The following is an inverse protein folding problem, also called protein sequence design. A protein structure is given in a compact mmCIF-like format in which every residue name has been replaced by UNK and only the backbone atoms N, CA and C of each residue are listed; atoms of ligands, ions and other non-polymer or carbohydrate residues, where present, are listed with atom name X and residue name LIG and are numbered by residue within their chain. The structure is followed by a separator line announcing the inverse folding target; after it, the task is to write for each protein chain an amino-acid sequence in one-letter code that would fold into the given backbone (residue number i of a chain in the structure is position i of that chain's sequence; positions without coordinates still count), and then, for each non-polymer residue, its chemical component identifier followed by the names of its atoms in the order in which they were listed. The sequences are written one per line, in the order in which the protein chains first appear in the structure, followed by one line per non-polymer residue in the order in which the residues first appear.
data_IF_926838006991
#
_entry.id   IF_926838006991
#
_cell.length_a   1.000
_cell.length_b   1.000
_cell.length_c   1.000
_cell.angle_alpha   90.00
_cell.angle_beta   90.00
_cell.angle_gamma   90.00
#
_symmetry.space_group_name_H-M   'P 1'
#
loop_
_entity.id
_entity.type
_entity.pdbx_description
1 polymer ?
#
# COMPACT_ATOMS: atom_id res chain seq x y z
N UNK A 1 47.99 22.09 32.67
CA UNK A 1 47.30 22.48 30.98
C UNK A 1 46.66 21.28 31.34
N UNK A 2 45.02 21.41 31.20
CA UNK A 2 44.32 20.27 31.08
C UNK A 2 43.87 19.74 29.90
N UNK A 3 44.01 19.49 28.81
CA UNK A 3 43.75 19.26 27.37
C UNK A 3 42.48 18.17 27.31
N UNK A 4 41.26 19.08 27.20
CA UNK A 4 40.00 18.99 27.14
C UNK A 4 39.58 18.12 25.61
N UNK A 5 40.00 16.86 25.10
CA UNK A 5 39.44 16.19 23.93
C UNK A 5 37.90 16.12 23.49
N UNK A 6 37.29 17.13 22.21
CA UNK A 6 36.34 17.14 21.66
C UNK A 6 35.85 16.13 21.41
N UNK A 7 35.33 15.40 21.67
CA UNK A 7 34.31 13.95 21.06
C UNK A 7 33.64 14.96 20.24
N UNK A 8 33.53 14.51 19.09
CA UNK A 8 32.51 15.09 17.66
C UNK A 8 31.97 13.79 17.14
N UNK A 9 30.61 13.52 18.09
CA UNK A 9 29.89 13.00 17.44
C UNK A 9 29.68 13.00 16.20
N UNK A 10 29.65 12.62 15.27
CA UNK A 10 28.84 12.43 13.66
C UNK A 10 27.50 11.77 13.65
N UNK A 11 26.72 12.26 14.01
CA UNK A 11 25.42 11.60 13.84
C UNK A 11 25.36 11.23 12.34
N UNK A 12 26.00 10.22 11.47
CA UNK A 12 25.21 9.59 10.15
C UNK A 12 23.98 9.73 10.39
N UNK A 13 23.32 10.27 9.98
CA UNK A 13 21.99 9.86 9.18
C UNK A 13 21.85 9.10 8.13
N UNK A 14 21.80 8.19 8.69
CA UNK A 14 21.04 7.05 7.56
C UNK A 14 19.95 7.92 6.96
N UNK A 15 20.64 8.34 5.61
CA UNK A 15 19.22 8.38 4.48
C UNK A 15 19.08 6.99 4.43
N UNK A 16 17.08 6.75 4.60
CA UNK A 16 16.42 5.26 3.99
C UNK A 16 16.42 5.92 2.31
N UNK A 17 17.30 5.54 1.99
CA UNK A 17 17.17 5.53 0.60
C UNK A 17 16.36 4.39 -0.28
N UNK A 18 14.79 4.62 -0.23
CA UNK A 18 13.80 3.85 -0.47
C UNK A 18 14.60 4.21 -2.25
N UNK A 19 14.28 3.17 -2.92
CA UNK A 19 15.11 3.33 -4.55
C UNK A 19 14.24 4.44 -4.93
N UNK A 20 14.72 4.77 -5.99
CA UNK A 20 14.10 6.09 -6.88
C UNK A 20 13.19 5.22 -7.74
N UNK A 21 12.06 5.66 -7.83
CA UNK A 21 11.43 5.06 -8.99
C UNK A 21 11.34 5.70 -10.39
N UNK A 22 11.12 5.46 -11.16
CA UNK A 22 11.25 5.69 -12.65
C UNK A 22 9.96 5.22 -13.51
N UNK A 23 8.76 6.12 -13.29
CA UNK A 23 7.28 5.22 -14.24
C UNK A 23 6.81 6.12 -15.33
N UNK A 24 6.09 5.93 -15.99
CA UNK A 24 5.33 6.11 -17.20
C UNK A 24 4.03 6.46 -17.24
N UNK A 25 3.79 7.59 -17.20
CA UNK A 25 1.87 7.41 -16.93
C UNK A 25 1.41 7.91 -17.88
N UNK A 26 -0.05 7.61 -18.42
CA UNK A 26 -0.84 8.15 -19.51
C UNK A 26 -1.84 8.85 -18.90
N UNK A 27 -2.01 9.44 -19.06
CA UNK A 27 -3.27 9.96 -18.34
C UNK A 27 -4.40 10.29 -19.71
N UNK A 28 -5.77 9.67 -19.77
CA UNK A 28 -6.95 10.02 -20.37
C UNK A 28 -8.17 10.21 -19.64
N UNK A 29 -8.61 12.02 -20.13
CA UNK A 29 -9.70 12.52 -19.37
C UNK A 29 -10.27 13.63 -20.06
N UNK A 30 -10.14 14.50 -18.94
CA UNK A 30 -10.97 15.96 -19.12
C UNK A 30 -10.04 17.11 -18.26
N UNK A 31 -11.25 18.19 -18.39
CA UNK A 31 -10.55 19.74 -17.46
C UNK A 31 -10.31 19.20 -16.30
N UNK A 32 -11.46 17.84 -15.48
CA UNK A 32 -10.69 17.64 -13.74
C UNK A 32 -9.11 17.08 -13.90
N UNK A 33 -8.61 16.32 -14.90
CA UNK A 33 -7.53 16.46 -14.83
C UNK A 33 -6.77 16.93 -15.81
N UNK A 34 -7.14 18.16 -16.34
CA UNK A 34 -6.13 19.07 -17.35
C UNK A 34 -5.89 20.06 -16.26
N UNK A 35 -6.72 20.46 -15.03
CA UNK A 35 -6.76 21.61 -14.10
C UNK A 35 -5.69 21.72 -13.25
N UNK A 36 -5.46 22.57 -12.94
CA UNK A 36 -3.78 22.91 -12.13
C UNK A 36 -2.54 22.72 -12.68
N UNK A 37 -2.84 21.61 -13.94
CA UNK A 37 -1.36 20.73 -14.66
C UNK A 37 -1.42 19.65 -13.36
N UNK A 38 -2.53 18.75 -13.15
CA UNK A 38 -2.54 17.90 -12.05
C UNK A 38 -1.26 16.68 -12.44
N UNK A 39 -0.86 15.93 -13.60
CA UNK A 39 0.19 15.71 -13.86
C UNK A 39 1.11 16.12 -13.39
N UNK A 40 1.76 17.16 -13.61
CA UNK A 40 3.05 18.05 -13.27
C UNK A 40 3.25 17.95 -11.82
N UNK A 41 1.58 18.33 -10.65
CA UNK A 41 1.80 18.12 -9.57
C UNK A 41 2.61 16.46 -9.15
N UNK A 42 2.05 15.37 -9.48
CA UNK A 42 2.42 14.44 -9.17
C UNK A 42 4.10 13.80 -9.62
N UNK A 43 4.19 14.57 -10.76
CA UNK A 43 5.68 14.87 -10.92
C UNK A 43 6.28 15.33 -9.78
N UNK A 44 5.89 16.51 -9.45
CA UNK A 44 7.03 17.13 -8.41
C UNK A 44 6.79 16.50 -7.27
N UNK A 45 5.51 15.95 -6.86
CA UNK A 45 5.79 15.04 -5.62
C UNK A 45 6.57 13.99 -5.46
N UNK A 46 6.55 13.70 -6.67
CA UNK A 46 7.95 12.42 -6.88
C UNK A 46 8.92 12.37 -7.02
N UNK A 47 9.51 14.04 -7.59
CA UNK A 47 10.49 14.51 -7.55
C UNK A 47 11.38 14.82 -6.26
N UNK A 48 10.03 15.25 -5.48
CA UNK A 48 10.82 15.72 -3.87
C UNK A 48 11.40 14.81 -3.25
N UNK A 49 10.60 13.27 -3.56
CA UNK A 49 11.44 12.48 -2.80
C UNK A 49 12.54 11.69 -3.44
N UNK A 50 13.17 11.85 -4.74
CA UNK A 50 14.29 11.47 -5.53
C UNK A 50 13.16 10.49 -6.47
N UNK A 51 11.69 10.63 -6.98
CA UNK A 51 11.34 9.43 -7.36
C UNK A 51 11.03 10.37 -9.12
N UNK A 52 10.99 9.56 -10.52
CA UNK A 52 10.53 10.14 -11.73
C UNK A 52 9.24 9.77 -12.18
N UNK A 53 8.70 10.95 -12.66
CA UNK A 53 7.63 10.67 -13.47
C UNK A 53 7.86 11.02 -14.59
N UNK A 54 7.41 10.16 -15.95
CA UNK A 54 7.36 10.65 -17.44
C UNK A 54 5.90 10.10 -17.59
N UNK A 55 5.24 11.50 -18.23
CA UNK A 55 3.51 11.46 -18.42
C UNK A 55 3.32 12.02 -19.90
N UNK A 56 2.54 11.75 -20.39
CA UNK A 56 1.76 12.09 -21.58
C UNK A 56 0.10 12.32 -21.13
N UNK A 57 -0.40 13.20 -21.94
CA UNK A 57 -1.84 13.43 -21.81
C UNK A 57 -2.44 13.57 -22.92
N UNK A 58 -3.83 13.07 -22.54
CA UNK A 58 -4.87 13.64 -24.08
C UNK A 58 -6.56 14.20 -22.70
N UNK A 59 -6.04 15.09 -22.91
CA UNK A 59 -7.60 15.69 -21.65
C UNK A 59 -8.28 17.13 -22.25
N UNK A 60 -9.31 16.70 -23.57
CA UNK A 60 -9.89 17.90 -23.89
C UNK A 60 -11.07 18.26 -23.00
N UNK A 61 -11.44 19.19 -22.56
CA UNK A 61 -12.74 19.76 -21.87
C UNK A 61 -13.77 18.88 -22.07
N UNK A 62 -14.34 18.35 -20.83
CA UNK A 62 -15.87 17.76 -21.40
C UNK A 62 -15.64 16.42 -21.73
N UNK A 63 -14.95 15.65 -22.27
CA UNK A 63 -14.48 14.99 -22.89
C UNK A 63 -15.07 13.36 -21.73
N UNK A 64 -15.46 11.84 -22.23
CA UNK A 64 -15.69 11.45 -22.20
C UNK A 64 -14.96 10.29 -22.76
N UNK A 65 -15.28 8.87 -21.66
CA UNK A 65 -14.74 7.63 -22.00
C UNK A 65 -14.83 7.15 -23.52
N UNK A 66 -15.94 7.63 -24.05
CA UNK A 66 -16.94 7.24 -24.92
C UNK A 66 -16.09 8.01 -26.34
N UNK A 67 -15.55 9.16 -26.12
CA UNK A 67 -15.20 9.88 -27.48
C UNK A 67 -13.53 9.33 -27.40
N UNK A 68 -12.66 9.36 -26.15
CA UNK A 68 -11.63 8.88 -26.43
C UNK A 68 -11.60 7.39 -26.89
N UNK A 69 -12.18 6.75 -27.07
CA UNK A 69 -12.49 5.51 -27.67
C UNK A 69 -12.30 5.31 -29.45
N UNK A 70 -12.67 7.06 -29.88
CA UNK A 70 -12.28 6.77 -31.12
C UNK A 70 -11.43 8.19 -31.46
N UNK A 71 -10.67 8.75 -30.27
CA UNK A 71 -9.81 9.74 -30.66
C UNK A 71 -8.50 9.44 -30.80
N UNK A 72 -8.27 9.97 -32.21
CA UNK A 72 -6.70 9.37 -33.27
C UNK A 72 -5.84 9.41 -31.82
N UNK A 73 -5.59 10.78 -31.36
CA UNK A 73 -4.29 11.03 -30.38
C UNK A 73 -4.25 10.03 -29.38
N UNK A 74 -5.21 10.20 -28.79
CA UNK A 74 -5.60 8.72 -27.65
C UNK A 74 -4.98 7.53 -28.24
N UNK A 75 -5.78 6.75 -28.87
CA UNK A 75 -5.11 5.90 -29.47
C UNK A 75 -3.98 5.61 -29.96
N UNK A 76 -3.44 6.33 -30.69
CA UNK A 76 -2.05 6.54 -30.62
C UNK A 76 -1.23 6.24 -29.42
N UNK A 77 -1.41 7.36 -28.57
CA UNK A 77 -0.45 7.28 -27.50
C UNK A 77 -1.09 5.85 -26.06
N UNK A 78 -2.55 5.47 -26.43
CA UNK A 78 -1.97 3.91 -25.57
C UNK A 78 -1.10 2.71 -26.70
N UNK A 79 -1.28 3.45 -28.10
CA UNK A 79 -0.61 2.01 -29.20
C UNK A 79 0.80 2.14 -29.20
N UNK A 80 1.03 3.26 -28.48
CA UNK A 80 2.42 3.56 -28.09
C UNK A 80 3.38 2.88 -27.39
N UNK A 81 2.26 2.16 -26.13
CA UNK A 81 2.47 1.35 -25.02
C UNK A 81 4.17 1.58 -24.20
N UNK A 82 4.54 0.65 -23.09
CA UNK A 82 5.54 1.58 -22.77
C UNK A 82 5.47 2.16 -21.26
N UNK A 83 3.75 2.40 -20.79
CA UNK A 83 2.87 2.79 -19.52
C UNK A 83 2.86 1.87 -18.67
N UNK A 84 3.32 2.05 -17.65
CA UNK A 84 3.45 2.06 -16.43
C UNK A 84 1.81 2.13 -15.46
N UNK A 85 1.17 2.94 -16.01
CA UNK A 85 -0.24 3.25 -15.70
C UNK A 85 -0.83 4.15 -16.87
N UNK A 86 -2.04 3.67 -17.10
CA UNK A 86 -2.94 4.39 -18.14
C UNK A 86 -4.37 4.97 -17.21
N UNK A 87 -4.13 6.28 -16.43
CA UNK A 87 -5.14 6.60 -16.02
C UNK A 87 -6.67 7.06 -16.97
N UNK A 88 -7.82 6.53 -16.14
CA UNK A 88 -9.29 6.96 -17.04
C UNK A 88 -9.85 7.78 -16.01
N UNK A 89 -10.35 9.12 -17.11
CA UNK A 89 -11.19 9.62 -16.13
C UNK A 89 -12.44 9.99 -17.00
N UNK A 90 -13.78 10.10 -16.51
CA UNK A 90 -14.95 9.97 -17.32
C UNK A 90 -15.66 11.33 -16.70
N UNK A 91 -16.37 11.99 -17.95
CA UNK A 91 -17.12 13.40 -17.75
C UNK A 91 -17.43 13.11 -15.99
N UNK A 92 -17.32 14.12 -15.72
CA UNK A 92 -17.45 14.36 -14.29
C UNK A 92 -18.94 13.98 -13.52
N UNK A 93 -20.24 14.10 -14.52
CA UNK A 93 -21.55 13.52 -14.45
C UNK A 93 -22.18 12.20 -14.62
N UNK A 94 -21.26 11.89 -15.66
CA UNK A 94 -22.08 10.72 -16.22
C UNK A 94 -21.88 9.25 -15.54
N UNK A 95 -21.08 9.22 -14.23
CA UNK A 95 -21.03 8.10 -13.65
C UNK A 95 -21.92 8.55 -12.51
N UNK A 96 -22.36 9.02 -12.27
CA UNK A 96 -23.56 10.04 -11.21
C UNK A 96 -24.96 9.61 -11.94
N UNK A 97 -25.24 8.91 -12.55
CA UNK A 97 -26.78 9.32 -13.58
C UNK A 97 -27.21 7.81 -13.49
N UNK A 98 -28.79 7.69 -13.64
CA UNK A 98 -29.60 6.47 -13.64
C UNK A 98 -28.53 5.35 -14.12
N UNK A 99 -29.05 3.94 -13.67
CA UNK A 99 -27.74 2.88 -14.23
C UNK A 99 -28.29 2.91 -15.67
N UNK A 100 -29.42 2.90 -16.23
CA UNK A 100 -29.41 2.59 -17.42
C UNK A 100 -28.70 3.45 -18.36
N UNK A 101 -28.42 4.75 -17.95
CA UNK A 101 -27.91 5.13 -18.61
C UNK A 101 -26.04 4.86 -18.48
N UNK A 102 -25.68 4.73 -17.25
CA UNK A 102 -24.30 4.67 -16.73
C UNK A 102 -23.93 3.43 -17.73
N UNK A 103 -24.85 2.07 -17.90
CA UNK A 103 -24.33 0.56 -18.48
C UNK A 103 -24.25 0.95 -19.97
N UNK A 104 -25.07 2.07 -20.44
CA UNK A 104 -24.64 2.29 -22.02
C UNK A 104 -23.87 3.51 -22.25
N UNK A 105 -23.45 4.00 -21.52
CA UNK A 105 -22.82 5.19 -21.88
C UNK A 105 -21.18 5.52 -21.25
N UNK A 106 -21.10 4.59 -20.25
CA UNK A 106 -20.10 4.68 -19.34
C UNK A 106 -19.10 3.48 -19.24
N UNK A 107 -20.17 1.96 -19.04
CA UNK A 107 -19.24 0.86 -18.88
C UNK A 107 -18.25 0.27 -19.89
N UNK A 108 -19.09 0.53 -21.07
CA UNK A 108 -18.82 -0.41 -23.05
C UNK A 108 -17.34 0.17 -22.62
N UNK A 109 -17.21 1.50 -22.36
CA UNK A 109 -16.50 2.31 -23.26
C UNK A 109 -15.14 2.09 -22.40
N UNK A 110 -15.05 1.97 -20.94
CA UNK A 110 -13.64 1.55 -19.53
C UNK A 110 -13.75 0.29 -20.25
N UNK A 111 -14.65 -0.69 -20.30
CA UNK A 111 -13.80 -2.09 -21.06
C UNK A 111 -13.33 -1.77 -22.50
N UNK A 112 -13.66 -0.85 -23.26
CA UNK A 112 -12.93 -1.05 -24.61
C UNK A 112 -11.73 -0.46 -24.40
N UNK A 113 -11.50 1.08 -23.58
CA UNK A 113 -10.14 1.63 -23.34
C UNK A 113 -8.88 0.47 -22.50
N UNK A 114 -9.47 -0.36 -21.60
CA UNK A 114 -8.75 -0.88 -20.84
C UNK A 114 -8.19 -1.79 -21.41
N UNK A 115 -9.49 -3.14 -22.44
CA UNK A 115 -8.89 -3.69 -23.29
C UNK A 115 -7.91 -3.43 -24.54
N UNK A 116 -7.98 -2.15 -24.57
CA UNK A 116 -6.71 -1.73 -26.17
C UNK A 116 -5.69 -1.73 -24.82
N UNK A 117 -5.28 -1.09 -24.07
CA UNK A 117 -4.44 -0.67 -22.83
C UNK A 117 -3.89 -2.21 -22.74
N UNK A 118 -4.05 -2.99 -22.19
CA UNK A 118 -3.83 -4.28 -21.95
C UNK A 118 -3.55 -5.11 -23.14
N UNK A 119 -4.39 -4.94 -24.41
CA UNK A 119 -3.59 -5.09 -25.82
C UNK A 119 -1.79 -4.77 -26.18
N UNK A 120 -2.37 -2.97 -25.94
CA UNK A 120 -0.81 -3.12 -26.32
C UNK A 120 0.25 -2.82 -25.31
N UNK A 121 0.06 -3.08 -23.90
CA UNK A 121 0.81 -3.17 -22.89
C UNK A 121 0.90 -4.12 -21.73
N UNK A 122 0.28 -5.21 -21.47
CA UNK A 122 -0.08 -6.07 -20.79
C UNK A 122 0.21 -6.31 -19.40
N UNK A 123 1.48 -5.31 -18.78
CA UNK A 123 1.75 -4.80 -17.86
C UNK A 123 1.37 -3.78 -17.35
N UNK A 124 0.51 -2.95 -18.59
CA UNK A 124 0.21 -1.69 -17.56
C UNK A 124 -0.92 -1.53 -17.07
N UNK A 125 -0.83 -1.19 -15.34
CA UNK A 125 -2.24 -1.22 -14.58
C UNK A 125 -3.46 0.04 -14.98
N UNK A 126 -4.36 -0.44 -15.40
CA UNK A 126 -5.84 0.95 -15.67
C UNK A 126 -5.87 1.29 -14.44
N UNK A 127 -6.02 2.42 -14.32
CA UNK A 127 -5.88 3.26 -13.22
C UNK A 127 -7.46 4.35 -12.93
N UNK A 128 -7.96 3.79 -12.68
CA UNK A 128 -9.59 4.56 -12.79
C UNK A 128 -9.53 5.90 -11.77
N UNK A 129 -9.83 7.19 -12.05
CA UNK A 129 -9.37 8.18 -11.33
C UNK A 129 -10.89 8.23 -10.47
N UNK A 130 -11.36 7.61 -9.64
CA UNK A 130 -12.34 8.37 -8.85
C UNK A 130 -12.97 9.78 -8.27
N UNK A 131 -13.19 10.26 -9.31
CA UNK A 131 -13.48 11.48 -9.23
C UNK A 131 -14.73 12.08 -8.06
N UNK A 132 -15.20 13.36 -7.64
CA UNK A 132 -15.72 13.73 -6.78
C UNK A 132 -17.10 14.45 -7.08
N UNK A 133 -18.04 14.30 -5.74
CA UNK A 133 -19.35 15.23 -6.72
C UNK A 133 -19.47 16.27 -6.66
N UNK A 134 -20.32 17.44 -7.53
CA UNK A 134 -20.12 18.40 -6.85
C UNK A 134 -20.66 19.01 -5.93
N UNK A 135 -19.71 20.78 -5.48
CA UNK A 135 -20.31 21.04 -3.86
C UNK A 135 -21.10 21.12 -3.42
N UNK A 136 -22.29 21.26 -4.34
CA UNK A 136 -23.93 21.52 -3.76
C UNK A 136 -24.59 20.43 -4.19
N UNK A 137 -24.15 19.25 -4.88
CA UNK A 137 -24.95 18.23 -6.01
C UNK A 137 -24.97 19.22 -7.24
N UNK A 138 -25.80 18.23 -7.96
CA UNK A 138 -25.77 18.20 -9.41
C UNK A 138 -27.22 19.07 -9.67
N UNK A 139 -27.18 20.29 -9.81
CA UNK A 139 -28.87 21.55 -9.72
C UNK A 139 -29.22 20.61 -11.10
N UNK A 140 -28.61 20.32 -12.51
CA UNK A 140 -29.48 20.83 -13.38
C UNK A 140 -30.24 19.28 -13.75
N UNK A 141 -29.39 18.14 -13.21
CA UNK A 141 -30.50 16.87 -13.18
C UNK A 141 -30.83 16.49 -12.13
N UNK A 142 -30.83 17.33 -10.77
CA UNK A 142 -31.59 17.11 -9.30
C UNK A 142 -33.04 17.15 -9.83
N UNK A 143 -33.42 17.81 -10.74
CA UNK A 143 -34.86 17.32 -10.76
C UNK A 143 -35.61 15.99 -11.45
N UNK A 144 -34.97 15.51 -12.40
CA UNK A 144 -35.38 14.56 -13.10
C UNK A 144 -34.64 12.95 -11.99
N UNK A 145 -33.62 13.71 -11.44
CA UNK A 145 -32.86 12.23 -10.94
C UNK A 145 -32.72 12.94 -9.06
N UNK A 146 -33.35 12.84 -8.47
CA UNK A 146 -32.97 13.29 -7.06
C UNK A 146 -31.69 12.81 -5.93
N UNK A 147 -31.40 11.42 -6.28
CA UNK A 147 -30.04 11.17 -5.86
C UNK A 147 -28.99 12.07 -6.21
N UNK A 148 -28.65 12.96 -6.93
CA UNK A 148 -27.43 13.79 -7.44
C UNK A 148 -28.00 15.27 -6.85
N UNK A 149 -29.02 15.72 -5.95
CA UNK A 149 -29.58 16.79 -5.28
C UNK A 149 -28.07 17.24 -4.04
N UNK A 150 -28.02 16.67 -4.13
CA UNK A 150 -26.62 16.67 -2.80
C UNK A 150 -25.40 16.26 -3.65
N UNK A 151 -24.54 16.82 -2.48
CA UNK A 151 -22.86 15.96 -2.34
C UNK A 151 -22.67 14.94 -2.35
N UNK A 152 -23.65 14.66 -0.75
CA UNK A 152 -23.53 12.71 -0.61
C UNK A 152 -23.68 11.98 -1.34
N UNK A 153 -25.03 12.17 -2.03
CA UNK A 153 -25.65 11.69 -3.06
C UNK A 153 -24.94 11.49 -4.79
N UNK A 154 -24.65 12.09 -5.17
CA UNK A 154 -23.91 12.11 -6.31
C UNK A 154 -22.32 12.06 -5.61
N UNK A 155 -22.02 11.71 -5.00
CA UNK A 155 -20.80 11.27 -4.55
C UNK A 155 -20.82 9.72 -4.05
N UNK A 156 -21.51 9.36 -3.87
CA UNK A 156 -22.20 7.80 -3.25
C UNK A 156 -22.06 7.00 -4.43
N UNK A 157 -23.00 7.94 -5.89
CA UNK A 157 -23.10 7.05 -6.99
C UNK A 157 -21.54 7.13 -7.49
N UNK A 158 -20.89 8.09 -7.79
CA UNK A 158 -19.58 8.09 -8.49
C UNK A 158 -18.73 7.25 -7.85
N UNK A 159 -18.83 6.98 -6.32
CA UNK A 159 -18.11 5.68 -5.86
C UNK A 159 -18.24 4.23 -6.39
N UNK A 160 -19.26 3.99 -6.28
CA UNK A 160 -20.16 2.64 -6.32
C UNK A 160 -19.69 2.65 -8.23
N UNK A 161 -19.86 3.50 -9.12
CA UNK A 161 -20.05 3.18 -10.43
C UNK A 161 -18.21 3.14 -10.74
N UNK A 162 -17.34 3.72 -10.33
CA UNK A 162 -15.59 3.74 -10.53
C UNK A 162 -15.53 2.68 -9.47
N UNK A 163 -16.08 2.36 -8.50
CA UNK A 163 -15.59 0.76 -8.00
C UNK A 163 -16.19 -0.37 -9.03
N UNK A 164 -17.58 -0.03 -9.50
CA UNK A 164 -17.86 -1.28 -10.71
C UNK A 164 -16.74 -1.24 -11.88
N UNK A 165 -16.33 0.03 -12.18
CA UNK A 165 -15.47 -0.42 -13.52
C UNK A 165 -14.21 -0.73 -13.07
N UNK A 166 -13.87 -0.54 -12.23
CA UNK A 166 -12.66 -1.28 -11.56
C UNK A 166 -12.41 -2.90 -11.49
N UNK A 167 -13.55 -3.62 -10.67
CA UNK A 167 -13.67 -4.76 -10.79
C UNK A 167 -14.25 -5.54 -12.01
N UNK A 168 -15.17 -4.86 -12.81
CA UNK A 168 -15.08 -5.39 -14.40
C UNK A 168 -13.88 -5.37 -15.27
N UNK A 169 -13.12 -4.36 -14.96
CA UNK A 169 -12.25 -4.35 -15.88
C UNK A 169 -10.89 -4.77 -15.01
N UNK A 170 -10.85 -6.06 -14.19
CA UNK A 170 -9.45 -6.06 -13.35
C UNK A 170 -8.68 -4.79 -13.23
N UNK A 171 -9.00 -4.18 -12.32
CA UNK A 171 -7.91 -2.50 -12.41
C UNK A 171 -7.73 -1.89 -11.60
N UNK A 172 -7.04 -0.68 -11.34
CA UNK A 172 -6.86 -0.31 -10.19
C UNK A 172 -7.62 1.32 -9.46
N UNK A 173 -8.21 1.89 -8.56
CA UNK A 173 -8.40 2.62 -8.35
C UNK A 173 -7.47 4.00 -7.74
N UNK A 174 -7.70 5.02 -8.19
CA UNK A 174 -7.16 6.50 -7.46
C UNK A 174 -8.33 6.92 -6.98
N UNK A 175 -8.59 6.93 -5.53
CA UNK A 175 -9.53 6.96 -4.65
C UNK A 175 -9.69 8.34 -4.17
N UNK A 176 -9.78 9.63 -5.24
CA UNK A 176 -9.39 10.89 -4.77
C UNK A 176 -11.09 11.50 -4.09
N UNK A 177 -12.18 11.14 -4.73
CA UNK A 177 -13.38 11.24 -4.06
C UNK A 177 -12.79 10.92 -2.48
N UNK A 178 -12.35 10.01 -1.84
CA UNK A 178 -12.20 9.05 -0.97
C UNK A 178 -11.65 11.15 0.18
N UNK A 179 -10.60 11.04 -0.69
CA UNK A 179 -9.72 11.92 0.30
C UNK A 179 -10.38 13.49 0.24
N UNK A 180 -11.06 13.79 -0.55
CA UNK A 180 -12.22 14.98 -0.95
C UNK A 180 -13.02 15.03 0.28
N UNK A 181 -13.40 14.01 0.25
CA UNK A 181 -14.62 13.42 1.38
C UNK A 181 -14.22 14.09 2.68
N UNK A 182 -13.54 13.02 3.18
CA UNK A 182 -12.66 13.38 3.99
C UNK A 182 -12.04 15.21 4.33
N UNK A 183 -11.61 15.45 4.01
CA UNK A 183 -11.01 17.22 3.83
C UNK A 183 -12.53 17.46 4.30
N UNK A 184 -13.22 17.32 3.03
CA UNK A 184 -14.88 18.35 3.12
C UNK A 184 -15.66 18.62 4.89
N UNK A 185 -15.26 16.80 5.32
CA UNK A 185 -15.72 16.74 6.64
C UNK A 185 -14.96 17.39 7.83
N UNK A 186 -13.95 16.71 7.64
CA UNK A 186 -12.71 17.25 8.98
C UNK A 186 -11.92 18.61 8.55
N UNK A 187 -11.76 19.07 7.58
CA UNK A 187 -11.44 20.66 7.02
C UNK A 187 -12.57 21.12 6.26
N UNK A 188 -13.50 21.58 6.87
CA UNK A 188 -14.30 21.95 6.23
C UNK A 188 -13.84 24.21 5.73
N UNK A 189 -12.63 24.19 6.37
CA UNK A 189 -12.53 25.69 5.72
C UNK A 189 -11.45 25.45 4.74
N UNK A 190 -10.69 24.51 4.19
CA UNK A 190 -10.11 24.11 2.90
C UNK A 190 -10.71 24.41 2.03
N UNK A 191 -10.85 24.64 0.96
CA UNK A 191 -11.92 25.24 0.17
C UNK A 191 -10.99 24.19 -1.19
N UNK A 192 -11.92 23.68 -1.65
CA UNK A 192 -11.39 22.30 -2.79
C UNK A 192 -11.39 22.83 -4.05
N UNK A 193 -12.78 23.41 -4.23
CA UNK A 193 -14.04 23.36 -5.33
C UNK A 193 -13.22 24.89 -5.97
N UNK A 194 -13.22 24.78 -7.21
CA UNK A 194 -12.97 26.53 -8.00
C UNK A 194 -14.91 27.10 -8.23
N UNK A 195 -14.49 27.89 -8.34
CA UNK A 195 -16.10 29.38 -8.25
C UNK A 195 -17.68 28.36 -9.20
N UNK A 196 -16.88 27.54 -9.87
CA UNK A 196 -18.43 26.83 -10.74
C UNK A 196 -18.41 25.79 -9.36
N UNK A 197 -17.76 25.42 -8.31
CA UNK A 197 -18.82 24.00 -7.47
C UNK A 197 -18.44 22.63 -8.04
N UNK A 198 -17.22 22.59 -9.29
CA UNK A 198 -17.26 21.43 -10.24
C UNK A 198 -15.66 21.05 -10.04
N UNK A 199 -15.17 21.85 -10.62
CA UNK A 199 -13.47 21.99 -10.73
C UNK A 199 -12.82 21.88 -9.57
N UNK A 200 -11.80 21.75 -9.91
CA UNK A 200 -10.94 21.63 -8.32
C UNK A 200 -9.95 23.14 -8.25
N UNK A 201 -10.03 23.82 -7.08
CA UNK A 201 -9.33 24.60 -7.12
C UNK A 201 -7.64 23.78 -6.39
N UNK A 202 -6.53 25.13 -6.32
CA UNK A 202 -4.96 24.57 -5.87
C UNK A 202 -5.37 23.23 -5.04
N UNK A 203 -5.92 23.11 -3.73
CA UNK A 203 -6.12 22.47 -2.68
C UNK A 203 -6.61 21.07 -3.47
N UNK A 204 -7.74 21.26 -3.98
CA UNK A 204 -8.28 19.75 -4.72
C UNK A 204 -7.77 19.01 -5.46
N UNK A 205 -6.98 20.19 -6.68
CA UNK A 205 -5.67 19.19 -7.05
C UNK A 205 -4.69 18.45 -6.88
N UNK A 206 -4.17 19.56 -5.57
CA UNK A 206 -3.13 19.09 -4.98
C UNK A 206 -3.57 17.43 -3.87
N UNK A 207 -4.82 17.62 -3.74
CA UNK A 207 -5.49 16.25 -2.80
C UNK A 207 -5.33 15.51 -3.84
N UNK A 208 -5.45 15.69 -5.06
CA UNK A 208 -5.67 14.49 -5.97
C UNK A 208 -4.45 13.95 -6.23
N UNK A 209 -3.53 14.99 -6.41
CA UNK A 209 -1.78 14.44 -6.46
C UNK A 209 -1.18 13.82 -5.58
N UNK A 210 -1.51 13.81 -4.33
CA UNK A 210 -1.27 13.37 -3.11
C UNK A 210 -1.50 11.72 -3.23
N UNK A 211 -3.23 11.80 -3.61
CA UNK A 211 -3.67 10.62 -3.83
C UNK A 211 -2.89 9.28 -4.67
N UNK A 212 -3.24 10.61 -6.48
CA UNK A 212 -2.06 9.85 -6.94
C UNK A 212 -0.83 8.92 -6.74
N UNK A 213 -0.18 10.17 -6.15
CA UNK A 213 1.37 10.20 -5.30
C UNK A 213 1.44 8.64 -4.35
N UNK A 214 0.73 8.33 -4.02
CA UNK A 214 0.34 7.32 -3.08
C UNK A 214 0.10 6.11 -3.82
N UNK A 215 -0.53 6.07 -4.79
CA UNK A 215 -0.94 4.56 -5.52
C UNK A 215 -0.07 4.49 -6.51
N UNK A 216 0.62 5.43 -7.38
CA UNK A 216 1.70 4.90 -8.31
C UNK A 216 2.77 4.94 -8.11
N UNK A 217 3.29 5.59 -6.75
CA UNK A 217 4.99 5.14 -6.25
C UNK A 217 4.80 4.06 -4.88
N UNK A 218 3.31 3.83 -4.42
CA UNK A 218 3.29 3.12 -2.92
C UNK A 218 3.92 3.39 -2.16
N UNK A 219 4.05 4.90 -1.75
CA UNK A 219 4.94 5.68 -0.90
C UNK A 219 3.91 6.81 -0.21
N UNK A 220 4.33 6.76 1.34
CA UNK A 220 3.43 8.08 2.10
C UNK A 220 3.71 9.57 1.80
N UNK A 221 2.69 9.77 1.06
CA UNK A 221 2.66 11.75 0.87
C UNK A 221 3.06 12.55 1.88
N UNK A 222 3.30 12.26 2.88
CA UNK A 222 3.29 12.83 4.18
C UNK A 222 4.97 13.05 4.31
N UNK A 223 5.32 12.23 4.06
CA UNK A 223 6.85 12.48 3.47
C UNK A 223 7.59 13.32 2.29
N UNK A 224 6.61 14.11 1.50
CA UNK A 224 6.71 14.65 0.64
C UNK A 224 7.24 16.17 1.02
N UNK A 225 7.79 16.53 0.15
CA UNK A 225 9.11 17.94 0.62
C UNK A 225 8.29 18.95 -0.63
N UNK A 226 7.14 18.69 -1.23
CA UNK A 226 6.61 19.63 -2.31
C UNK A 226 5.25 20.21 -1.57
N UNK A 227 4.89 21.55 -1.46
CA UNK A 227 3.48 21.49 -0.79
C UNK A 227 2.82 22.87 -2.02
N UNK A 228 3.51 22.61 -3.38
CA UNK A 228 2.76 23.09 -4.15
C UNK A 228 2.65 24.65 -4.16
N UNK A 229 1.65 25.03 -4.43
CA UNK A 229 1.30 26.95 -4.07
C UNK A 229 0.39 26.80 -2.87
N UNK A 230 0.11 25.95 -2.00
CA UNK A 230 -0.31 25.71 -0.69
C UNK A 230 0.31 26.59 0.82
N UNK A 231 0.25 26.84 1.44
CA UNK A 231 0.22 27.58 2.85
C UNK A 231 0.70 25.61 3.28
N UNK A 232 1.92 25.68 3.93
CA UNK A 232 2.40 24.41 4.45
C UNK A 232 1.63 23.61 5.38
N UNK A 233 0.46 24.20 6.52
CA UNK A 233 -0.15 23.81 7.42
C UNK A 233 -1.30 23.19 6.63
N UNK A 234 -2.05 23.94 5.33
CA UNK A 234 -3.28 23.00 4.59
C UNK A 234 -2.29 21.98 4.06
N UNK A 235 -1.01 22.07 3.15
CA UNK A 235 -0.49 21.44 2.61
C UNK A 235 -0.21 19.39 2.96
N UNK A 236 -0.09 20.11 4.64
CA UNK A 236 0.48 19.00 5.51
C UNK A 236 -0.96 18.35 6.25
N UNK A 237 -1.89 19.22 6.14
CA UNK A 237 -3.42 18.20 5.93
C UNK A 237 -3.73 17.41 5.63
N UNK A 238 -3.58 17.96 4.26
CA UNK A 238 -4.16 17.20 2.86
C UNK A 238 -2.92 16.01 2.72
N UNK A 239 -2.06 15.90 2.50
CA UNK A 239 -0.68 14.50 2.65
C UNK A 239 -1.40 14.19 3.57
N UNK A 240 -1.20 14.32 4.96
CA UNK A 240 -2.21 13.29 5.98
C UNK A 240 -2.92 12.50 5.86
N UNK A 241 -3.97 13.25 5.12
CA UNK A 241 -5.48 12.69 4.96
C UNK A 241 -5.24 11.41 3.49
N UNK A 242 -4.22 12.07 2.88
CA UNK A 242 -4.13 11.14 1.77
C UNK A 242 -3.16 9.75 2.24
N UNK A 243 -2.27 10.15 3.20
CA UNK A 243 -2.16 9.15 3.85
C UNK A 243 -2.86 8.07 4.32
N UNK A 244 -3.99 8.47 5.32
CA UNK A 244 -4.75 7.72 5.91
C UNK A 244 -5.35 6.82 4.60
N UNK A 245 -6.17 7.94 3.69
CA UNK A 245 -7.32 7.16 3.03
C UNK A 245 -6.58 6.55 2.08
N UNK A 246 -5.51 6.70 1.27
CA UNK A 246 -4.63 5.89 0.59
C UNK A 246 -3.63 5.20 0.77
N UNK A 247 -2.82 5.94 1.19
CA UNK A 247 -0.83 4.67 1.47
C UNK A 247 -1.20 3.65 2.73
N UNK A 248 -2.07 3.98 3.77
CA UNK A 248 -2.71 3.39 4.60
C UNK A 248 -3.35 2.08 4.08
N UNK A 249 -4.05 1.67 3.17
CA UNK A 249 -5.17 1.02 2.73
C UNK A 249 -4.58 0.58 0.82
N UNK A 250 -3.54 0.96 0.59
CA UNK A 250 -3.10 0.44 -1.11
C UNK A 250 -3.42 -0.86 -1.25
N UNK A 251 -3.36 -1.53 -0.71
CA UNK A 251 -3.59 -3.27 -1.01
C UNK A 251 -5.25 -3.08 -1.43
N UNK A 252 -6.40 -2.25 -0.88
CA UNK A 252 -8.07 -2.04 -1.28
C UNK A 252 -8.53 -1.43 -2.42
N UNK A 253 -7.72 -0.73 -3.04
CA UNK A 253 -7.27 0.29 -4.10
C UNK A 253 -6.82 -0.45 -5.10
N UNK A 254 -6.19 -1.44 -4.53
CA UNK A 254 -5.41 -2.25 -5.88
C UNK A 254 -6.09 -3.73 -6.02
N UNK A 255 -7.23 -4.11 -5.26
CA UNK A 255 -8.15 -5.05 -4.79
C UNK A 255 -8.52 -5.91 -6.25
N UNK A 256 -8.64 -5.57 -7.35
CA UNK A 256 -9.01 -5.73 -8.68
C UNK A 256 -8.14 -5.84 -9.45
N UNK A 257 -7.05 -5.15 -9.19
CA UNK A 257 -5.61 -5.53 -10.36
C UNK A 257 -5.48 -6.81 -10.27
N UNK A 258 -5.43 -7.78 -11.15
CA UNK A 258 -4.89 -8.85 -11.26
C UNK A 258 -3.57 -8.68 -11.58
N UNK A 259 -2.70 -7.40 -12.11
CA UNK A 259 -1.37 -7.55 -12.14
C UNK A 259 -0.73 -7.21 -10.27
N UNK A 260 -0.82 -8.20 -9.79
CA UNK A 260 -1.13 -7.80 -8.24
C UNK A 260 0.29 -7.72 -7.70
N UNK A 261 0.80 -6.65 -7.13
CA UNK A 261 2.04 -5.68 -6.74
C UNK A 261 2.50 -6.86 -5.89
N UNK A 262 3.56 -7.30 -6.10
CA UNK A 262 4.37 -8.65 -5.08
C UNK A 262 4.42 -7.71 -3.51
N UNK A 263 3.74 -8.33 -2.66
CA UNK A 263 4.17 -7.65 -0.94
C UNK A 263 5.46 -8.37 -0.61
N UNK A 264 6.50 -7.65 0.01
CA UNK A 264 7.56 -8.02 -0.04
C UNK A 264 7.55 -8.27 1.82
N UNK A 265 7.70 -9.29 2.51
CA UNK A 265 8.02 -9.76 3.96
C UNK A 265 8.50 -10.57 4.02
N UNK A 266 9.38 -10.40 5.07
CA UNK A 266 10.50 -11.71 5.62
C UNK A 266 10.39 -11.71 7.40
N UNK A 267 10.44 -13.12 7.56
CA UNK A 267 11.54 -13.09 9.59
C UNK A 267 12.61 -13.50 9.62
N UNK A 268 13.24 -13.18 10.69
CA UNK A 268 14.58 -14.01 10.56
C UNK A 268 14.61 -14.14 11.83
N UNK A 269 15.58 -15.35 12.05
CA UNK A 269 16.49 -15.44 13.36
C UNK A 269 17.19 -15.49 13.61
N UNK A 270 18.08 -15.38 14.72
CA UNK A 270 19.66 -14.74 15.12
C UNK A 270 20.23 -15.59 15.77
N UNK A 271 21.19 -16.57 15.31
CA UNK A 271 22.27 -17.38 16.11
C UNK A 271 23.49 -17.06 16.52
N UNK A 272 24.06 -15.77 17.03
CA UNK A 272 25.73 -15.53 17.00
C UNK A 272 25.33 -14.21 16.11
N UNK A 273 26.29 -14.68 15.36
CA UNK A 273 26.62 -13.33 13.79
C UNK A 273 25.97 -14.16 12.54
N UNK A 274 25.48 -15.10 13.18
CA UNK A 274 24.91 -15.98 11.82
C UNK A 274 23.18 -15.58 12.08
N UNK A 275 22.64 -15.00 10.93
CA UNK A 275 21.12 -14.82 10.99
C UNK A 275 20.49 -15.78 9.27
N UNK A 276 19.78 -16.42 9.59
CA UNK A 276 18.74 -17.35 9.15
C UNK A 276 17.28 -16.58 8.21
N UNK A 277 17.52 -15.80 6.82
CA UNK A 277 15.87 -15.07 6.94
C UNK A 277 15.02 -15.87 6.22
N UNK A 278 13.77 -16.34 6.61
CA UNK A 278 12.81 -16.75 5.90
C UNK A 278 11.90 -15.47 4.66
N UNK A 279 11.69 -15.94 3.99
CA UNK A 279 10.79 -15.18 3.14
C UNK A 279 9.20 -15.59 3.26
N UNK A 280 8.51 -14.74 3.38
CA UNK A 280 7.03 -14.36 3.81
C UNK A 280 6.64 -13.80 2.36
N UNK A 281 7.20 -13.20 1.61
CA UNK A 281 6.51 -12.40 0.17
C UNK A 281 5.62 -13.09 -0.49
N UNK A 282 4.71 -12.52 -1.02
CA UNK A 282 3.54 -12.91 -1.76
C UNK A 282 3.42 -12.43 -3.41
N UNK A 283 3.02 -13.33 -4.45
CA UNK A 283 2.87 -12.73 -5.98
C UNK A 283 4.42 -11.71 -5.94
N UNK A 284 5.46 -13.08 -5.91
CA UNK A 284 6.79 -12.19 -6.58
C UNK A 284 7.64 -13.93 -6.66
N UNK A 285 8.27 -13.72 -7.62
CA UNK A 285 8.91 -14.87 -8.19
C UNK A 285 10.58 -14.96 -8.56
N UNK A 286 10.65 -13.02 -7.88
CA UNK A 286 12.50 -13.23 -7.84
C UNK A 286 12.45 -12.03 -6.52
N UNK A 287 13.98 -12.56 -5.82
CA UNK A 287 13.93 -11.74 -4.47
C UNK A 287 15.56 -11.24 -4.59
N UNK A 288 15.56 -10.30 -4.04
CA UNK A 288 17.15 -9.45 -4.11
C UNK A 288 17.05 -9.01 -2.55
N UNK A 289 18.08 -9.58 -1.88
CA UNK A 289 18.23 -9.51 -0.30
C UNK A 289 19.45 -8.35 -0.39
N UNK A 290 19.52 -7.33 0.33
CA UNK A 290 20.53 -6.05 1.32
C UNK A 290 21.03 -6.39 2.49
N UNK A 291 21.58 -6.68 2.56
CA UNK A 291 21.59 -7.48 4.51
C UNK A 291 22.73 -5.95 5.10
N UNK A 292 22.73 -4.92 4.74
CA UNK A 292 23.22 -3.45 5.16
C UNK A 292 24.38 -3.34 5.74
N UNK A 293 25.14 -4.36 5.65
CA UNK A 293 26.79 -4.87 5.94
C UNK A 293 27.32 -4.79 4.17
N UNK A 294 26.78 -4.54 3.00
CA UNK A 294 27.18 -3.83 1.71
C UNK A 294 27.41 -5.55 0.95
N UNK A 295 26.58 -6.92 1.18
CA UNK A 295 26.55 -7.57 1.01
C UNK A 295 24.70 -8.27 0.16
N UNK A 296 24.91 -8.79 -0.60
CA UNK A 296 23.53 -9.01 -1.24
C UNK A 296 22.93 -10.68 -1.47
N UNK A 297 21.66 -10.89 -1.98
CA UNK A 297 21.66 -12.70 -1.89
C UNK A 297 20.58 -12.54 -3.12
N UNK A 298 20.38 -13.46 -3.73
CA UNK A 298 19.14 -13.77 -4.49
C UNK A 298 18.54 -14.95 -4.30
N UNK A 299 18.83 -15.60 -3.02
CA UNK A 299 18.14 -17.07 -2.74
C UNK A 299 16.64 -16.41 -1.96
N UNK A 300 15.98 -17.16 -2.26
CA UNK A 300 14.43 -16.68 -1.94
C UNK A 300 14.59 -16.76 -0.12
N UNK A 301 15.59 -17.30 0.39
CA UNK A 301 15.53 -17.62 1.97
C UNK A 301 16.99 -17.87 2.13
N UNK A 302 17.76 -16.39 2.61
CA UNK A 302 19.45 -16.76 2.61
C UNK A 302 19.72 -16.61 4.12
N UNK A 303 20.96 -17.33 4.51
CA UNK A 303 21.71 -17.49 5.70
C UNK A 303 22.74 -16.41 5.28
N UNK A 304 22.80 -15.56 6.04
CA UNK A 304 23.99 -14.55 6.15
C UNK A 304 24.81 -14.04 7.61
N UNK A 305 25.63 -14.30 7.48
CA UNK A 305 26.82 -14.08 8.42
C UNK A 305 27.22 -12.68 8.85
N UNK A 306 26.84 -12.00 10.11
CA UNK A 306 27.48 -10.47 9.82
C UNK A 306 28.87 -10.51 9.97
N UNK A 307 29.84 -9.49 9.86
CA UNK A 307 31.06 -9.25 10.22
C UNK A 307 31.42 -9.11 11.78
N UNK A 308 30.50 -8.10 12.16
CA UNK A 308 30.60 -7.75 13.28
C UNK A 308 29.23 -7.24 14.31
N UNK A 309 29.33 -7.09 15.40
CA UNK A 309 28.69 -6.36 16.38
C UNK A 309 27.80 -5.30 15.91
N UNK A 310 26.86 -5.07 15.60
CA UNK A 310 25.92 -3.79 15.01
C UNK A 310 24.66 -3.69 14.96
N UNK A 311 23.64 -2.77 14.54
CA UNK A 311 23.06 -2.34 13.73
C UNK A 311 22.87 -2.34 12.21
N UNK A 312 22.03 -3.42 12.03
CA UNK A 312 22.00 -3.26 10.15
C UNK A 312 20.77 -4.06 9.95
N UNK A 313 20.62 -2.70 8.92
CA UNK A 313 19.36 -2.67 7.96
C UNK A 313 19.27 -3.21 6.66
N UNK A 314 18.75 -5.17 7.14
CA UNK A 314 18.72 -5.62 6.03
C UNK A 314 17.11 -5.56 5.53
N UNK A 315 17.18 -5.10 3.99
CA UNK A 315 16.34 -5.38 3.23
C UNK A 315 15.98 -6.45 2.06
N UNK A 316 14.96 -6.70 2.00
CA UNK A 316 13.95 -7.94 0.91
C UNK A 316 13.46 -6.84 -0.15
N UNK A 317 13.54 -7.15 -1.31
CA UNK A 317 13.04 -6.63 -2.26
C UNK A 317 12.60 -7.89 -3.32
N UNK A 318 11.22 -7.76 -2.98
CA UNK A 318 10.15 -8.53 -3.94
C UNK A 318 9.83 -8.25 -5.48
N UNK A 319 10.40 -9.09 -6.28
CA UNK A 319 9.85 -8.68 -7.96
C UNK A 319 9.14 -9.85 -8.19
N UNK A 320 7.93 -9.27 -9.62
CA UNK A 320 7.11 -10.21 -10.22
C UNK A 320 7.80 -9.82 -11.70
N UNK A 321 8.49 -11.66 -12.34
CA UNK A 321 9.35 -11.19 -13.74
C UNK A 321 8.36 -10.54 -14.82
N UNK A 322 6.84 -11.08 -14.64
CA UNK A 322 6.39 -11.31 -16.07
C UNK A 322 6.03 -9.13 -16.68
N UNK A 323 5.87 -8.56 -15.58
CA UNK A 323 5.41 -7.04 -15.56
C UNK A 323 6.57 -6.41 -14.81
N UNK A 324 7.68 -6.92 -14.22
CA UNK A 324 8.75 -6.10 -13.41
C UNK A 324 8.30 -5.42 -12.47
N UNK A 325 7.21 -5.82 -11.59
CA UNK A 325 7.04 -4.73 -10.73
C UNK A 325 7.55 -5.22 -9.18
N UNK A 326 8.01 -4.20 -8.55
CA UNK A 326 8.64 -4.67 -7.56
C UNK A 326 8.23 -4.24 -6.13
N UNK A 327 8.75 -4.49 -4.92
CA UNK A 327 8.80 -3.69 -3.50
C UNK A 327 9.18 -4.29 -2.85
N UNK A 328 9.24 -3.52 -1.62
CA UNK A 328 10.85 -3.70 -0.32
C UNK A 328 9.97 -3.47 0.76
N UNK A 329 10.93 -4.48 1.78
CA UNK A 329 10.99 -4.33 3.15
C UNK A 329 12.04 -3.85 3.56
N UNK A 330 12.43 -3.23 5.04
CA UNK A 330 13.61 -3.40 5.50
C UNK A 330 13.11 -3.87 6.91
N UNK A 331 13.92 -4.32 7.52
CA UNK A 331 14.04 -4.50 9.13
C UNK A 331 15.61 -4.55 10.00
N UNK A 332 15.27 -4.12 11.14
CA UNK A 332 16.69 -3.79 11.77
C UNK A 332 17.20 -4.95 12.25
N UNK A 333 18.07 -5.40 11.94
CA UNK A 333 18.85 -6.83 13.00
C UNK A 333 19.93 -6.03 13.91
N UNK A 334 20.01 -6.52 15.05
CA UNK A 334 20.75 -5.83 16.07
C UNK A 334 21.49 -7.36 16.16
N UNK A 335 22.63 -7.25 15.69
CA UNK A 335 23.91 -8.32 16.54
C UNK A 335 24.36 -8.14 17.20
N UNK A 336 24.27 -8.36 18.43
CA UNK A 336 24.94 -8.30 19.81
C UNK A 336 25.48 -9.53 20.56
N UNK A 337 26.75 -9.74 20.69
CA UNK A 337 27.50 -10.37 21.33
C UNK A 337 28.06 -10.20 22.90
N UNK A 338 27.73 -8.68 22.90
CA UNK A 338 28.61 -8.55 24.50
C UNK A 338 27.91 -8.72 25.74
N UNK A 339 26.39 -9.56 25.68
CA UNK A 339 26.06 -9.97 26.76
C UNK A 339 26.56 -11.86 26.57
N UNK A 340 27.63 -12.22 27.02
CA UNK A 340 27.42 -13.62 27.59
C UNK A 340 26.60 -13.92 28.56
N UNK A 341 25.87 -13.87 28.13
CA UNK A 341 24.62 -15.20 28.62
C UNK A 341 25.06 -16.43 27.78
N UNK A 342 25.79 -16.98 28.55
CA UNK A 342 25.59 -18.77 27.77
C UNK A 342 24.39 -18.77 27.61
N UNK A 343 23.91 -18.58 26.92
CA UNK A 343 22.30 -19.58 26.54
C UNK A 343 22.88 -20.88 25.99
N UNK A 344 22.93 -21.69 27.45
CA UNK A 344 22.96 -23.03 27.42
C UNK A 344 21.87 -23.56 26.47
N UNK A 345 22.00 -24.60 25.58
CA UNK A 345 21.23 -24.90 24.57
C UNK A 345 19.92 -25.48 25.02
N UNK A 346 19.30 -24.90 26.45
CA UNK A 346 17.90 -25.57 27.23
C UNK A 346 16.86 -24.17 26.75
N UNK A 347 16.44 -24.47 25.73
CA UNK A 347 15.03 -24.20 25.64
C UNK A 347 14.56 -24.60 24.34
N UNK A 348 14.47 -25.31 23.77
CA UNK A 348 14.19 -26.03 22.56
C UNK A 348 12.38 -26.38 22.94
N UNK A 349 11.90 -24.84 22.76
CA UNK A 349 10.25 -24.89 22.57
C UNK A 349 9.78 -26.01 21.25
N UNK A 350 9.05 -26.85 20.83
CA UNK A 350 8.42 -27.54 19.63
C UNK A 350 7.04 -27.74 19.88
N UNK A 351 6.24 -27.25 19.16
CA UNK A 351 4.90 -27.10 18.67
C UNK A 351 4.69 -28.10 17.28
N UNK A 352 3.93 -29.02 17.57
CA UNK A 352 3.57 -29.88 16.65
C UNK A 352 2.18 -30.86 16.79
N UNK A 353 1.24 -31.61 15.59
CA UNK A 353 2.06 -30.87 14.27
C UNK A 353 1.87 -29.62 14.18
N UNK A 354 1.77 -29.06 12.97
CA UNK A 354 2.09 -27.86 12.21
C UNK A 354 2.49 -27.94 10.49
N UNK A 355 0.82 -28.14 9.90
CA UNK A 355 -0.32 -27.63 10.44
C UNK A 355 -1.03 -28.92 11.19
N UNK A 356 -2.12 -28.08 11.70
CA UNK A 356 -2.42 -28.67 13.65
C UNK A 356 -4.14 -29.09 13.13
N UNK A 357 -3.98 -30.16 13.67
CA UNK A 357 -5.97 -30.59 13.93
C UNK A 357 -6.38 -29.97 14.57
N UNK A 358 -7.29 -30.60 15.91
CA UNK A 358 -7.80 -30.27 16.75
C UNK A 358 -7.29 -29.79 17.81
N UNK A 359 -5.47 -30.42 17.77
CA UNK A 359 -5.03 -30.81 18.94
C UNK A 359 -3.26 -30.11 18.51
N UNK A 360 -2.66 -29.58 19.43
CA UNK A 360 -1.71 -29.03 19.72
C UNK A 360 -0.77 -29.28 20.28
N UNK A 361 0.58 -29.83 20.30
CA UNK A 361 1.53 -30.39 21.62
C UNK A 361 2.69 -29.26 21.55
N UNK A 362 3.03 -29.54 22.89
CA UNK A 362 4.05 -28.73 23.14
C UNK A 362 4.99 -29.39 23.75
N UNK A 363 6.17 -29.30 23.15
CA UNK A 363 7.58 -30.03 24.07
C UNK A 363 8.02 -28.73 24.71
N UNK A 364 8.29 -28.30 25.73
CA UNK A 364 9.27 -27.50 26.56
C UNK A 364 10.53 -27.91 27.84
N UNK A 365 11.44 -27.16 27.56
CA UNK A 365 12.47 -27.79 28.73
C UNK A 365 12.05 -27.27 29.88
N UNK A 366 11.60 -25.63 29.89
CA UNK A 366 11.35 -25.33 30.69
C UNK A 366 9.87 -24.82 31.12
N UNK A 367 9.72 -25.00 32.69
CA UNK A 367 8.08 -25.22 32.85
C UNK A 367 7.30 -24.22 32.43
N UNK A 368 6.76 -24.55 31.73
CA UNK A 368 5.18 -23.28 31.13
C UNK A 368 4.37 -22.87 31.87
N UNK A 369 4.40 -21.52 32.40
CA UNK A 369 3.04 -20.85 33.04
C UNK A 369 2.06 -20.41 32.82
N UNK A 370 2.30 -19.82 31.68
CA UNK A 370 0.90 -19.24 30.64
C UNK A 370 1.11 -19.64 29.40
N UNK A 371 0.16 -20.30 28.61
CA UNK A 371 0.05 -20.15 27.07
C UNK A 371 -1.06 -18.96 26.99
N UNK A 372 -0.96 -18.62 25.51
CA UNK A 372 -1.95 -17.69 24.98
C UNK A 372 -2.18 -17.89 23.59
N UNK A 373 -2.97 -17.73 22.78
CA UNK A 373 -3.32 -17.98 21.62
C UNK A 373 -3.74 -16.47 20.68
N UNK A 374 -3.41 -16.28 19.85
CA UNK A 374 -3.82 -15.21 19.27
C UNK A 374 -3.96 -15.09 17.97
N UNK A 375 -5.18 -14.70 17.33
CA UNK A 375 -5.43 -14.88 15.65
C UNK A 375 -4.43 -13.65 14.96
N UNK A 376 -4.88 -13.23 13.56
CA UNK A 376 -3.77 -12.28 12.40
C UNK A 376 -4.42 -10.88 12.96
N UNK A 377 -5.10 -11.04 13.70
CA UNK A 377 -5.62 -9.58 14.20
C UNK A 377 -5.20 -9.03 15.59
N UNK A 378 -4.40 -9.69 16.48
CA UNK A 378 -4.18 -10.06 17.57
C UNK A 378 -5.34 -9.81 18.59
N UNK A 379 -6.36 -10.50 18.39
CA UNK A 379 -7.58 -11.19 19.27
C UNK A 379 -6.97 -12.34 20.15
N UNK A 380 -6.92 -12.11 21.57
CA UNK A 380 -6.88 -13.31 22.00
C UNK A 380 -8.11 -14.36 21.98
N UNK A 381 -7.40 -15.57 21.63
CA UNK A 381 -8.78 -16.74 21.34
C UNK A 381 -8.84 -17.68 22.55
N UNK A 382 -7.29 -18.21 23.34
CA UNK A 382 -7.22 -19.25 23.91
C UNK A 382 -6.26 -18.69 25.15
N UNK A 383 -6.36 -18.66 26.16
CA UNK A 383 -5.49 -18.07 27.10
C UNK A 383 -5.22 -19.12 28.30
N UNK A 384 -5.00 -19.47 28.98
CA UNK A 384 -4.80 -21.40 29.45
C UNK A 384 -3.65 -20.98 30.65
N UNK A 385 -3.70 -20.83 31.89
CA UNK A 385 -2.31 -20.74 33.29
C UNK A 385 -2.30 -22.41 33.51
N UNK A 386 -0.97 -22.95 33.48
CA UNK A 386 -0.42 -24.00 34.21
C UNK A 386 -0.01 -23.90 35.52
N UNK A 387 -0.50 -25.20 36.40
CA UNK A 387 0.20 -25.09 37.54
C UNK A 387 1.34 -26.42 37.75
N UNK A 388 1.67 -27.31 37.13
CA UNK A 388 2.12 -28.06 37.13
C UNK A 388 3.47 -27.79 36.13
N UNK A 389 4.45 -28.26 36.96
CA UNK A 389 6.11 -28.39 35.71
C UNK A 389 5.93 -28.83 35.05
N UNK A 390 5.06 -29.47 33.84
CA UNK A 390 5.41 -30.86 33.01
C UNK A 390 6.08 -30.06 31.87
N UNK A 391 7.31 -30.89 31.09
CA UNK A 391 7.49 -30.38 29.83
C UNK A 391 7.10 -30.81 28.89
N UNK A 392 5.27 -31.12 29.00
CA UNK A 392 5.00 -31.77 27.35
C UNK A 392 3.55 -31.13 27.69
N UNK A 393 3.09 -30.59 26.74
CA UNK A 393 1.47 -30.00 26.98
C UNK A 393 0.74 -30.32 25.89
N UNK A 394 -0.40 -30.67 26.47
CA UNK A 394 -1.53 -30.85 24.71
C UNK A 394 -2.68 -29.21 25.17
N UNK A 395 -2.57 -28.60 24.06
CA UNK A 395 -3.78 -27.38 23.99
C UNK A 395 -4.91 -28.00 22.75
N UNK A 396 -6.01 -28.08 23.67
CA UNK A 396 -7.03 -28.14 22.66
C UNK A 396 -7.33 -26.76 21.30
N UNK A 397 -7.81 -26.93 20.56
CA UNK A 397 -7.87 -25.74 19.42
C UNK A 397 -8.86 -26.06 18.40
N UNK A 398 -9.69 -27.55 18.92
CA UNK A 398 -10.86 -27.46 18.05
C UNK A 398 -11.72 -26.36 18.12
N UNK A 399 -11.91 -25.35 19.18
CA UNK A 399 -12.54 -24.35 18.67
C UNK A 399 -12.31 -23.35 17.79
N UNK A 400 -10.61 -23.35 17.02
CA UNK A 400 -10.46 -22.20 16.07
C UNK A 400 -10.62 -22.79 14.83
N UNK A 401 -10.87 -21.61 14.19
CA UNK A 401 -11.43 -22.00 12.80
C UNK A 401 -9.93 -21.75 12.01
N UNK A 402 -10.59 -22.52 10.71
CA UNK A 402 -8.61 -22.68 9.60
C UNK A 402 -8.46 -21.57 9.54
N UNK A 403 -7.16 -21.62 9.78
CA UNK A 403 -6.08 -20.10 9.63
C UNK A 403 -4.91 -20.27 10.46
N UNK A 404 -4.25 -19.01 10.07
CA UNK A 404 -2.71 -19.13 10.99
C UNK A 404 -2.69 -18.18 12.52
N UNK A 405 -2.39 -18.93 13.63
CA UNK A 405 -2.20 -17.94 14.51
C UNK A 405 -1.08 -18.20 16.04
N UNK A 406 -0.92 -17.22 16.51
CA UNK A 406 0.42 -16.99 17.12
C UNK A 406 -0.05 -17.57 18.62
N UNK A 407 1.10 -18.37 18.95
CA UNK A 407 0.90 -19.19 20.70
C UNK A 407 2.37 -18.32 20.98
N UNK A 408 1.59 -17.74 22.05
CA UNK A 408 2.52 -16.83 23.19
C UNK A 408 2.65 -18.07 24.49
N UNK A 409 3.85 -17.96 24.62
CA UNK A 409 4.45 -19.17 26.09
C UNK A 409 5.02 -18.40 26.74
N UNK A 410 4.65 -18.47 28.13
CA UNK A 410 5.64 -17.53 29.11
C UNK A 410 6.02 -18.52 30.12
N UNK A 411 6.81 -18.36 30.47
CA UNK A 411 7.94 -19.47 31.49
C UNK A 411 7.35 -18.90 32.67
N UNK A 412 8.03 -19.73 33.84
CA UNK A 412 7.86 -19.44 35.46
C UNK A 412 8.65 -18.15 35.62
N UNK A 413 10.17 -17.89 34.23
CA UNK A 413 11.25 -16.97 34.85
C UNK A 413 10.80 -15.91 33.95
N UNK A 414 9.15 -15.55 33.57
CA UNK A 414 8.46 -14.52 32.84
C UNK A 414 8.93 -14.02 31.94
N UNK A 415 10.01 -15.35 30.86
CA UNK A 415 10.31 -15.24 29.91
C UNK A 415 9.35 -15.63 28.57
N UNK A 416 8.51 -14.78 27.54
CA UNK A 416 7.67 -15.08 26.78
C UNK A 416 8.59 -15.62 25.09
N UNK A 417 7.85 -16.29 24.88
CA UNK A 417 7.71 -16.92 23.33
C UNK A 417 7.01 -17.07 22.10
N UNK A 418 7.07 -16.73 21.45
CA UNK A 418 5.92 -16.55 20.29
C UNK A 418 6.64 -17.61 19.19
N UNK A 419 5.31 -18.74 18.65
CA UNK A 419 5.17 -19.57 17.85
C UNK A 419 4.17 -19.76 16.75
N UNK A 420 4.39 -19.29 15.62
CA UNK A 420 3.01 -19.54 14.53
C UNK A 420 2.82 -20.74 14.40
N UNK A 421 1.63 -21.12 14.33
CA UNK A 421 1.26 -22.34 13.69
C UNK A 421 0.10 -22.48 12.88
N UNK A 422 -0.33 -23.15 12.11
CA UNK A 422 -1.66 -23.17 10.74
C UNK A 422 -1.98 -24.13 11.42
N UNK A 423 -3.84 -24.16 12.04
CA UNK A 423 -4.93 -24.95 12.17
C UNK A 423 -5.48 -24.88 10.48
N UNK A 424 -5.60 -26.46 10.42
CA UNK A 424 -6.31 -27.03 9.21
C UNK A 424 -7.54 -26.79 9.44
#
# INVERSE_FOLDING_TARGET
MKTKILLIISFLLAYLNADAQKIKVLFLGNSYTASNNLPEIIRELGLSTGDTLEYSSNTPGGYTLRQHTTNETTLNLIRSGGWDFVVLQEQSQLPSFPDDQVEKMVYPYAAMLDSLIKSANPCSTTLFFMTWGRKNGDHEYCPTFPPVCTYEGMDSLLQIRYTIMAEDNEAAIAPVAKVWRKIRKEHPEIELYHLDESHPENNGSYAAACAFYSIMFGKDPALTKYDYTLPHDEATIIKNIAKEVVFDSLTYWYRFDTHILPVADFSYSISGRLVEFTNLSVNANEYIWHFGDGRTSTQVSPVHVYPANGLYEAKLVAVENNCYKKTSISKTINIDLTGINDIEPENIITVYPNPAGNTLYLKTESAAKLFSIYNVRGENMITRSQKNTRKNHTIDISDLKSGIYNLIITTETNHSYSIKFLKK
#
